data_IF_207429018131
#
_entry.id   IF_207429018131
#
_cell.length_a   1.000
_cell.length_b   1.000
_cell.length_c   1.000
_cell.angle_alpha   90.00
_cell.angle_beta   90.00
_cell.angle_gamma   90.00
#
_symmetry.space_group_name_H-M   'P 1'
#
loop_
_entity.id
_entity.type
_entity.pdbx_description
1 polymer ?
#
# COMPACT_ATOMS: atom_id res chain seq x y z
N UNK A 1 5.66 4.64 14.57
CA UNK A 1 6.11 3.29 13.70
C UNK A 1 7.45 3.52 13.60
N UNK A 2 7.79 2.42 14.00
CA UNK A 2 9.40 2.24 14.70
C UNK A 2 10.12 1.47 12.95
N UNK A 3 11.45 1.05 12.94
CA UNK A 3 11.99 0.67 11.86
C UNK A 3 12.05 -1.11 11.84
N UNK A 4 12.12 -1.01 13.46
CA UNK A 4 12.10 -2.56 13.81
C UNK A 4 10.56 -2.87 14.05
N UNK A 5 9.65 -2.18 13.86
CA UNK A 5 8.17 -3.24 13.40
C UNK A 5 7.83 -3.32 12.45
N UNK A 6 8.59 -2.43 11.28
CA UNK A 6 8.31 -2.16 10.06
C UNK A 6 9.03 -3.60 9.52
N UNK A 7 10.28 -3.70 9.57
CA UNK A 7 10.99 -4.74 9.74
C UNK A 7 10.87 -6.20 10.06
N UNK A 8 10.19 -6.27 11.54
CA UNK A 8 9.26 -7.48 11.27
C UNK A 8 8.24 -7.60 10.74
N UNK A 9 7.79 -6.50 10.49
CA UNK A 9 6.30 -7.12 9.74
C UNK A 9 6.63 -7.66 7.75
N UNK A 10 7.80 -6.74 7.75
CA UNK A 10 8.57 -7.34 6.52
C UNK A 10 8.56 -8.62 6.26
N UNK A 11 9.30 -9.35 7.25
CA UNK A 11 10.06 -10.70 7.70
C UNK A 11 8.53 -11.58 7.78
N UNK A 12 7.39 -11.17 8.55
CA UNK A 12 6.62 -11.74 8.69
C UNK A 12 5.46 -12.11 7.18
N UNK A 13 5.38 -11.06 6.19
CA UNK A 13 4.65 -11.06 4.99
C UNK A 13 6.04 -11.95 3.93
N UNK A 14 7.13 -12.45 4.03
CA UNK A 14 7.82 -12.86 3.14
C UNK A 14 7.96 -14.23 3.93
N UNK A 15 7.72 -14.60 4.84
CA UNK A 15 7.74 -16.00 5.81
C UNK A 15 6.28 -16.53 5.18
N UNK A 16 4.99 -15.77 5.38
CA UNK A 16 3.84 -16.16 4.92
C UNK A 16 3.92 -16.69 3.62
N UNK A 17 4.61 -16.25 2.57
CA UNK A 17 4.86 -17.00 1.59
C UNK A 17 5.96 -17.65 1.21
N UNK A 18 6.49 -18.44 2.34
CA UNK A 18 7.20 -19.18 2.27
C UNK A 18 9.12 -18.87 1.39
N UNK A 19 9.29 -17.34 1.79
CA UNK A 19 10.43 -17.30 1.33
C UNK A 19 11.35 -16.48 2.19
N UNK A 20 12.66 -17.31 2.50
CA UNK A 20 13.67 -16.60 3.64
C UNK A 20 14.74 -15.55 3.15
N UNK A 21 14.27 -14.49 3.46
CA UNK A 21 14.98 -13.44 3.22
C UNK A 21 16.32 -12.75 4.25
N UNK A 22 17.32 -12.55 3.87
CA UNK A 22 18.13 -11.94 4.85
C UNK A 22 18.19 -9.99 4.94
N UNK A 23 18.19 -9.49 6.65
CA UNK A 23 18.17 -8.39 6.16
C UNK A 23 18.83 -7.37 6.04
N UNK A 24 20.00 -7.66 5.85
CA UNK A 24 21.46 -7.17 5.59
C UNK A 24 21.88 -7.49 4.74
N UNK A 25 21.36 -8.65 3.88
CA UNK A 25 21.87 -9.03 2.34
C UNK A 25 21.27 -8.10 1.57
N UNK A 26 22.05 -7.39 0.27
CA UNK A 26 21.42 -6.60 -0.63
C UNK A 26 20.04 -7.21 -1.43
N UNK A 27 19.12 -6.19 -1.35
CA UNK A 27 17.70 -6.38 -1.81
C UNK A 27 17.65 -7.00 -3.20
N UNK A 28 18.88 -6.51 -4.36
CA UNK A 28 19.21 -7.01 -5.84
C UNK A 28 20.01 -8.68 -5.62
N UNK A 29 20.69 -9.07 -4.89
CA UNK A 29 21.33 -9.95 -4.05
C UNK A 29 20.43 -11.41 -4.07
N UNK A 30 19.32 -10.69 -3.64
CA UNK A 30 18.35 -11.59 -3.04
C UNK A 30 17.41 -12.33 -4.28
N UNK A 31 16.29 -12.86 -3.89
CA UNK A 31 15.46 -13.54 -4.97
C UNK A 31 14.38 -12.48 -4.48
N UNK A 32 14.47 -10.96 -4.03
CA UNK A 32 13.29 -10.25 -4.10
C UNK A 32 12.82 -9.76 -5.31
N UNK A 33 11.43 -9.61 -5.94
CA UNK A 33 11.29 -9.39 -7.02
C UNK A 33 10.70 -7.80 -7.05
N UNK A 34 10.98 -6.95 -8.44
CA UNK A 34 10.17 -5.71 -8.10
C UNK A 34 8.54 -5.72 -7.66
N UNK A 35 7.45 -6.65 -8.01
CA UNK A 35 6.58 -6.74 -7.98
C UNK A 35 6.60 -7.12 -6.63
N UNK A 36 6.88 -8.02 -6.09
CA UNK A 36 7.02 -8.40 -4.46
C UNK A 36 7.41 -7.19 -3.73
N UNK A 37 8.02 -6.54 -3.90
CA UNK A 37 8.33 -4.96 -3.46
C UNK A 37 7.28 -4.31 -3.22
N UNK A 38 6.97 -4.42 -4.16
CA UNK A 38 5.59 -3.25 -4.60
C UNK A 38 4.57 -3.44 -3.81
N UNK A 39 4.09 -5.53 -3.61
CA UNK A 39 2.84 -6.05 -2.75
C UNK A 39 3.02 -6.05 -0.98
N UNK A 40 4.90 -5.93 -1.02
CA UNK A 40 5.33 -5.65 0.39
C UNK A 40 4.50 -4.29 0.88
N UNK A 41 5.29 -2.92 0.17
CA UNK A 41 4.60 -1.72 0.37
C UNK A 41 3.28 -1.52 0.42
N UNK A 42 2.43 -2.17 -0.16
CA UNK A 42 0.78 -1.88 -0.06
C UNK A 42 0.50 -2.70 1.33
N UNK A 43 1.11 -4.17 1.25
CA UNK A 43 0.80 -4.28 2.77
C UNK A 43 1.19 -3.29 3.93
N UNK A 44 2.43 -3.02 3.98
CA UNK A 44 2.88 -2.21 5.12
C UNK A 44 2.03 -0.93 5.41
N UNK A 45 1.23 -0.42 4.00
CA UNK A 45 0.82 1.02 4.32
C UNK A 45 -0.44 0.14 4.70
N UNK A 46 -1.32 -0.48 4.33
CA UNK A 46 -2.18 -0.97 5.19
C UNK A 46 -2.03 -1.57 6.66
N UNK A 47 -1.00 -2.01 7.04
CA UNK A 47 -0.92 -2.75 8.24
C UNK A 47 -0.57 -1.51 9.02
N UNK A 48 -0.04 -0.69 9.04
CA UNK A 48 0.17 0.51 9.91
C UNK A 48 -0.51 1.99 9.25
N UNK A 49 -1.61 1.70 8.20
CA UNK A 49 -2.25 2.74 8.03
C UNK A 49 -1.67 3.89 7.75
N UNK A 50 -0.34 4.08 6.84
CA UNK A 50 -0.13 4.73 6.42
C UNK A 50 0.12 5.31 5.14
N UNK A 51 1.08 6.20 4.02
CA UNK A 51 1.41 6.27 2.85
C UNK A 51 2.62 6.41 3.11
N UNK A 52 3.45 5.86 2.29
CA UNK A 52 5.01 5.56 1.96
C UNK A 52 5.65 6.84 0.75
N UNK A 53 6.41 7.70 1.24
CA UNK A 53 6.56 8.71 0.59
C UNK A 53 8.07 8.27 -0.11
N UNK A 54 7.50 6.97 -1.34
CA UNK A 54 8.67 6.52 -1.90
C UNK A 54 9.36 7.30 -2.69
N UNK A 55 8.99 8.79 -3.04
CA UNK A 55 9.89 9.47 -3.85
C UNK A 55 11.05 9.96 -2.83
N UNK A 56 10.92 10.14 -1.64
CA UNK A 56 12.11 10.49 -0.67
C UNK A 56 13.07 9.55 -0.16
N UNK A 57 12.76 7.67 -0.91
CA UNK A 57 13.60 7.09 -0.60
C UNK A 57 14.55 7.52 -1.77
N UNK A 58 16.04 7.14 -1.22
CA UNK A 58 17.40 7.22 -2.19
C UNK A 58 17.71 6.00 -2.42
N UNK A 59 18.67 6.00 -3.25
CA UNK A 59 19.37 4.38 -3.53
C UNK A 59 19.58 3.47 -2.54
N UNK A 60 20.32 4.21 -1.36
CA UNK A 60 20.70 3.64 0.02
C UNK A 60 19.61 3.09 0.93
N UNK A 61 18.55 3.55 0.48
CA UNK A 61 17.40 3.20 0.73
C UNK A 61 16.86 1.71 0.85
N UNK A 62 16.87 1.24 -0.96
CA UNK A 62 17.22 0.14 -1.21
C UNK A 62 18.07 -0.76 -1.45
N UNK A 63 19.51 -0.64 -0.34
CA UNK A 63 20.26 -1.42 -0.26
C UNK A 63 20.26 -2.88 0.44
N UNK A 64 19.19 -2.57 1.10
CA UNK A 64 18.92 -4.07 2.27
C UNK A 64 17.56 -3.62 2.85
N UNK A 65 16.78 -4.88 3.24
CA UNK A 65 15.61 -4.81 3.85
C UNK A 65 15.56 -4.03 5.18
N UNK A 66 17.03 -4.11 6.12
CA UNK A 66 16.97 -2.98 7.03
C UNK A 66 17.22 -1.70 6.80
N UNK A 67 17.93 -1.55 5.72
CA UNK A 67 18.03 0.42 5.18
C UNK A 67 16.74 0.59 4.78
N UNK A 68 15.69 -0.15 4.07
CA UNK A 68 14.13 0.08 3.66
C UNK A 68 13.70 0.37 4.62
N UNK A 69 13.31 -0.49 6.04
CA UNK A 69 12.78 -0.53 6.80
C UNK A 69 12.84 1.55 7.66
N UNK A 70 14.05 1.70 7.54
CA UNK A 70 15.21 2.69 7.95
C UNK A 70 14.32 3.98 7.51
N UNK A 71 14.47 3.89 6.00
CA UNK A 71 13.53 4.77 5.03
C UNK A 71 12.09 5.01 5.44
N UNK A 72 11.58 4.14 5.15
CA UNK A 72 10.29 4.04 5.60
C UNK A 72 9.73 4.42 6.75
N UNK A 73 10.47 4.33 8.00
CA UNK A 73 10.14 4.84 9.33
C UNK A 73 10.26 6.19 9.15
N UNK A 74 11.05 6.90 7.98
CA UNK A 74 10.90 8.44 8.35
C UNK A 74 10.15 9.20 7.24
N UNK A 75 9.79 8.73 6.45
CA UNK A 75 9.20 9.03 5.10
C UNK A 75 7.77 7.94 4.68
N UNK A 76 6.65 8.49 5.79
CA UNK A 76 5.47 8.37 5.49
C UNK A 76 4.73 9.30 6.37
N UNK A 77 3.41 9.69 5.68
CA UNK A 77 2.09 10.20 5.95
C UNK A 77 1.55 9.02 6.70
N UNK A 78 0.93 9.60 8.02
CA UNK A 78 -0.16 9.26 8.59
C UNK A 78 -1.30 9.38 7.38
N UNK A 79 -2.03 8.01 7.46
CA UNK A 79 -3.12 8.09 6.48
C UNK A 79 -4.42 9.19 7.53
N UNK A 80 -4.91 10.50 7.16
CA UNK A 80 -5.86 10.69 8.45
C UNK A 80 -6.93 9.30 8.12
N UNK A 81 -7.91 10.04 8.79
CA UNK A 81 -9.39 9.14 9.13
C UNK A 81 -9.84 9.22 7.35
N UNK A 82 -9.92 8.03 6.96
CA UNK A 82 -10.20 7.00 6.41
C UNK A 82 -10.82 6.08 5.96
N UNK A 83 -12.07 6.69 5.43
CA UNK A 83 -13.43 6.15 5.59
C UNK A 83 -12.94 5.05 4.09
N UNK A 84 -12.85 3.84 4.38
CA UNK A 84 -12.84 2.21 3.94
C UNK A 84 -14.51 1.74 3.32
N UNK A 85 -14.27 1.65 1.66
CA UNK A 85 -15.49 1.22 0.99
C UNK A 85 -15.57 0.03 0.82
N UNK A 86 -16.30 -1.21 0.62
CA UNK A 86 -15.96 -2.46 -0.10
C UNK A 86 -16.21 -1.92 -1.57
N UNK A 87 -15.82 -2.37 -2.36
CA UNK A 87 -16.03 -2.08 -3.86
C UNK A 87 -16.36 -3.62 -4.40
N UNK A 88 -17.01 -3.30 -5.47
CA UNK A 88 -17.65 -4.73 -6.46
C UNK A 88 -17.39 -3.94 -7.74
N UNK A 89 -16.32 -4.46 -8.13
CA UNK A 89 -15.53 -4.10 -9.59
C UNK A 89 -16.15 -5.09 -10.58
N UNK A 90 -16.64 -4.64 -12.18
CA UNK A 90 -16.55 -5.31 -13.12
C UNK A 90 -15.79 -5.31 -14.07
N UNK A 91 -14.28 -4.24 -13.82
CA UNK A 91 -13.25 -4.57 -15.08
C UNK A 91 -12.13 -5.21 -13.70
N UNK A 92 -11.11 -5.42 -14.78
CA UNK A 92 -10.13 -6.28 -14.37
C UNK A 92 -9.16 -5.32 -12.98
N UNK A 93 -8.85 -5.91 -11.81
CA UNK A 93 -8.39 -5.49 -10.88
C UNK A 93 -7.16 -4.15 -10.78
N UNK A 94 -6.10 -4.97 -12.11
CA UNK A 94 -5.02 -4.10 -12.24
C UNK A 94 -5.16 -2.60 -12.97
N UNK A 95 -6.43 -2.87 -13.92
CA UNK A 95 -7.15 -1.67 -14.69
C UNK A 95 -7.77 -0.59 -13.73
N UNK A 96 -8.28 -1.21 -12.94
CA UNK A 96 -9.05 -0.55 -11.51
C UNK A 96 -8.21 0.44 -11.08
N UNK A 97 -7.24 -0.21 -10.46
CA UNK A 97 -6.01 0.21 -9.45
C UNK A 97 -5.54 1.41 -10.68
N UNK A 98 -4.99 1.22 -11.26
CA UNK A 98 -4.70 2.65 -12.59
C UNK A 98 -5.49 3.48 -12.56
N UNK A 99 -6.80 2.69 -13.03
CA UNK A 99 -7.59 4.42 -12.72
C UNK A 99 -7.78 5.28 -11.87
N UNK A 100 -7.55 4.58 -10.61
CA UNK A 100 -7.66 5.25 -9.10
C UNK A 100 -6.08 5.78 -9.35
N UNK A 101 -5.18 5.74 -9.47
CA UNK A 101 -3.74 6.50 -9.03
C UNK A 101 -4.26 7.52 -10.24
N UNK A 102 -5.05 7.46 -11.33
CA UNK A 102 -4.49 9.01 -12.36
C UNK A 102 -5.87 9.51 -12.12
N UNK A 103 -7.21 9.40 -11.34
CA UNK A 103 -8.23 10.02 -11.29
C UNK A 103 -8.21 11.08 -10.23
N UNK A 104 -7.31 10.17 -9.06
CA UNK A 104 -7.33 10.81 -7.70
C UNK A 104 -5.47 11.23 -7.48
N UNK A 105 -4.42 11.36 -8.51
CA UNK A 105 -3.24 11.60 -8.16
C UNK A 105 -2.96 10.33 -6.76
N UNK A 106 -3.11 9.61 -6.62
CA UNK A 106 -3.22 8.42 -5.56
C UNK A 106 -3.40 8.63 -3.98
N UNK A 107 -4.21 9.86 -4.11
CA UNK A 107 -5.27 9.95 -2.76
C UNK A 107 -6.40 9.40 -2.20
N UNK A 108 -6.73 8.33 -3.69
CA UNK A 108 -7.45 7.10 -3.03
C UNK A 108 -6.48 6.13 -3.12
N UNK A 109 -6.91 5.43 -1.99
CA UNK A 109 -6.27 4.19 -1.24
C UNK A 109 -6.36 2.73 -1.92
N UNK A 110 -5.88 1.81 -2.57
CA UNK A 110 -6.51 0.71 -2.85
C UNK A 110 -6.19 -0.39 -2.15
N UNK A 111 -6.77 -1.34 -1.55
CA UNK A 111 -6.08 -2.88 -1.18
C UNK A 111 -7.35 -4.21 -0.94
N UNK A 112 -6.54 -5.30 -0.97
CA UNK A 112 -7.36 -6.52 -1.20
C UNK A 112 -7.41 -7.04 0.39
N UNK A 113 -8.82 -7.38 1.03
CA UNK A 113 -8.86 -7.59 2.24
C UNK A 113 -9.78 -9.02 2.49
N UNK A 114 -9.19 -9.89 2.90
CA UNK A 114 -10.42 -11.42 2.84
C UNK A 114 -11.51 -11.45 1.32
N UNK A 115 -10.67 -11.37 -0.09
CA UNK A 115 -11.32 -11.55 -0.86
C UNK A 115 -12.29 -10.23 -1.13
N UNK A 116 -11.98 -8.99 -0.19
CA UNK A 116 -13.21 -8.06 -0.94
C UNK A 116 -12.16 -6.88 -1.37
N UNK A 117 -12.45 -6.13 -2.48
CA UNK A 117 -11.71 -4.57 -3.00
C UNK A 117 -12.12 -3.44 -2.58
N UNK A 118 -11.14 -2.89 -1.61
CA UNK A 118 -11.74 -1.93 -0.66
C UNK A 118 -10.71 -0.98 -1.40
N UNK A 119 -11.37 0.86 -1.67
CA UNK A 119 -11.20 1.97 -1.69
C UNK A 119 -11.16 2.60 -0.02
N UNK A 120 -10.08 3.84 0.02
CA UNK A 120 -9.64 4.25 1.07
C UNK A 120 -9.86 5.80 0.56
N UNK A 121 -10.96 6.42 1.15
CA UNK A 121 -11.00 8.04 0.38
C UNK A 121 -10.56 8.17 2.28
N UNK A 122 -9.42 9.06 2.01
CA UNK A 122 -8.91 10.55 2.97
C UNK A 122 -10.45 11.39 3.37
N UNK A 123 -10.52 11.72 4.51
CA UNK A 123 -11.98 12.81 4.65
C UNK A 123 -11.38 14.12 4.58
N UNK A 124 -11.62 14.96 3.57
CA UNK A 124 -11.22 15.99 3.12
C UNK A 124 -11.87 16.69 2.41
N UNK A 125 -11.56 17.83 1.86
CA UNK A 125 -11.92 18.56 0.79
C UNK A 125 -12.56 18.09 -0.19
N UNK A 126 -12.12 16.71 -0.91
CA UNK A 126 -12.40 16.07 -1.53
C UNK A 126 -13.38 14.80 -1.82
N UNK A 127 -13.48 14.48 -0.73
CA UNK A 127 -13.94 13.05 -0.35
C UNK A 127 -15.22 13.18 -0.94
N UNK A 128 -16.47 13.30 -0.90
CA UNK A 128 -17.12 13.41 -1.56
C UNK A 128 -17.44 13.58 -2.85
N UNK A 129 -16.83 14.32 -3.62
CA UNK A 129 -16.40 14.14 -5.21
C UNK A 129 -15.54 12.68 -5.34
N UNK A 130 -14.50 12.43 -4.51
CA UNK A 130 -14.00 11.09 -4.99
C UNK A 130 -15.06 9.67 -4.86
N UNK A 131 -15.88 9.69 -3.69
CA UNK A 131 -16.86 8.54 -3.53
C UNK A 131 -18.25 8.51 -4.79
N UNK A 132 -18.16 9.83 -5.12
CA UNK A 132 -19.29 9.96 -6.85
C UNK A 132 -18.39 9.54 -7.64
N UNK A 133 -17.00 9.77 -7.57
CA UNK A 133 -16.71 9.20 -8.94
C UNK A 133 -16.13 7.92 -9.39
N UNK A 134 -16.17 7.41 -7.92
CA UNK A 134 -15.80 6.01 -7.65
C UNK A 134 -17.52 5.69 -7.95
N UNK A 135 -18.27 6.00 -7.65
CA UNK A 135 -19.80 5.36 -7.72
C UNK A 135 -20.05 5.03 -9.20
N UNK A 136 -19.83 5.63 -10.21
CA UNK A 136 -20.32 6.02 -11.58
C UNK A 136 -19.15 4.77 -12.05
N UNK A 137 -18.08 4.31 -11.45
CA UNK A 137 -17.32 3.07 -11.83
C UNK A 137 -17.22 1.49 -11.41
N UNK A 138 -17.60 1.95 -10.48
CA UNK A 138 -18.14 0.65 -9.81
C UNK A 138 -19.77 -0.08 -9.74
N UNK A 139 -19.98 -1.41 -9.72
CA UNK A 139 -20.85 -1.95 -9.48
C UNK A 139 -22.04 -1.66 -7.79
N UNK A 140 -21.16 -2.04 -7.18
CA UNK A 140 -21.49 -1.41 -5.42
C UNK A 140 -20.31 -0.45 -4.56
N UNK A 141 -20.65 -0.19 -4.18
CA UNK A 141 -19.62 0.23 -2.91
C UNK A 141 -20.77 0.63 -1.67
N UNK A 142 -20.39 0.00 -0.49
CA UNK A 142 -20.74 0.11 0.62
C UNK A 142 -19.55 0.55 1.62
N UNK A 143 -19.88 1.32 2.73
CA UNK A 143 -19.15 1.87 4.06
C UNK A 143 -18.05 -0.01 4.69
N UNK A 144 -17.14 0.20 4.55
CA UNK A 144 -16.29 -1.03 4.97
C UNK A 144 -16.04 -0.66 6.40
N UNK A 145 -16.36 -1.44 7.65
CA UNK A 145 -16.23 -1.39 8.90
C UNK A 145 -15.40 -2.17 10.04
#
# INVERSE_FOLDING_TARGET
MTNKEILEEMLKWFSKRKKYVDTRTRINEQDIESLELLELFSYLETRFNVQFNLKELNKKSYESLENLSIGLSKNFNNIAWTDWYAVVVNIELPIFRRWLEFQFDRLVLFKIVDGKVLVGIQQGKNSKDSLRKIKEVVEKIEPYK
#
